data_IF_114129094090
#
_entry.id   IF_114129094090
#
_cell.length_a   1.000
_cell.length_b   1.000
_cell.length_c   1.000
_cell.angle_alpha   90.00
_cell.angle_beta   90.00
_cell.angle_gamma   90.00
#
_symmetry.space_group_name_H-M   'P 1'
#
loop_
_entity.id
_entity.type
_entity.pdbx_description
1 polymer ?
#
# COMPACT_ATOMS: atom_id res chain seq x y z
N UNK A 1 18.94 10.32 8.09
CA UNK A 1 18.92 9.02 8.76
C UNK A 1 19.89 8.06 9.04
N UNK A 2 21.33 9.15 10.15
CA UNK A 2 22.62 8.76 10.30
C UNK A 2 22.66 7.98 12.18
N UNK A 3 22.21 8.43 12.74
CA UNK A 3 21.98 9.11 14.57
C UNK A 3 20.72 8.13 15.01
N UNK A 4 20.24 7.51 14.76
CA UNK A 4 19.09 6.65 15.04
C UNK A 4 17.96 7.52 15.82
N UNK A 5 17.78 9.16 16.25
CA UNK A 5 16.90 9.90 16.25
C UNK A 5 16.05 10.23 14.82
N UNK A 6 14.62 9.99 15.46
CA UNK A 6 13.85 10.43 14.12
C UNK A 6 13.49 12.12 14.04
N UNK A 7 14.58 13.14 13.70
CA UNK A 7 14.52 14.74 14.04
C UNK A 7 13.94 14.76 12.37
N UNK A 8 12.78 16.03 12.55
CA UNK A 8 12.30 16.29 11.70
C UNK A 8 13.34 17.21 10.75
N UNK A 9 13.17 16.88 9.44
CA UNK A 9 14.26 17.82 8.64
C UNK A 9 13.80 19.51 8.53
N UNK A 10 14.88 20.60 8.77
CA UNK A 10 15.12 21.59 9.47
C UNK A 10 15.20 22.23 7.50
N UNK A 11 15.44 21.56 7.37
CA UNK A 11 15.63 22.77 5.15
C UNK A 11 14.40 21.57 4.55
N UNK A 12 13.23 22.70 3.88
CA UNK A 12 12.63 21.90 2.90
C UNK A 12 12.88 20.79 1.79
N UNK A 13 13.96 21.11 1.44
CA UNK A 13 14.59 20.21 0.62
C UNK A 13 14.77 18.51 0.70
N UNK A 14 15.20 18.39 2.38
CA UNK A 14 15.17 17.39 3.02
C UNK A 14 14.06 16.53 3.43
N UNK A 15 13.08 17.50 3.14
CA UNK A 15 11.37 16.54 3.43
C UNK A 15 11.19 15.85 2.28
N UNK A 16 11.50 14.26 2.43
CA UNK A 16 10.92 13.35 1.36
C UNK A 16 9.90 13.67 1.15
N UNK A 17 9.81 13.66 -0.63
CA UNK A 17 8.30 13.65 -0.99
C UNK A 17 7.54 12.39 -1.78
N UNK A 18 6.60 12.02 -1.12
CA UNK A 18 5.90 10.93 -2.09
C UNK A 18 6.11 11.26 -3.80
N UNK A 19 6.05 10.39 -3.88
CA UNK A 19 5.92 10.26 -5.55
C UNK A 19 4.32 10.33 -5.81
N UNK A 20 4.32 11.19 -7.30
CA UNK A 20 2.84 11.43 -7.13
C UNK A 20 2.21 9.77 -7.67
N UNK A 21 0.82 10.19 -7.08
CA UNK A 21 -0.33 9.01 -7.91
C UNK A 21 0.70 8.53 -9.62
N UNK A 22 0.40 7.06 -9.67
CA UNK A 22 0.11 6.85 -11.21
C UNK A 22 -1.05 7.28 -11.58
N UNK A 23 -0.58 7.45 -12.93
CA UNK A 23 -1.89 8.41 -13.52
C UNK A 23 -3.21 7.23 -13.62
N UNK A 24 -3.36 5.96 -13.52
CA UNK A 24 -4.02 4.83 -13.52
C UNK A 24 -4.91 4.51 -12.16
N UNK A 25 -4.51 5.56 -11.19
CA UNK A 25 -4.92 5.38 -9.69
C UNK A 25 -4.82 6.73 -8.74
N UNK A 26 -6.04 7.27 -9.00
CA UNK A 26 -6.85 8.73 -8.45
C UNK A 26 -7.51 8.14 -7.21
N UNK A 27 -7.24 7.11 -6.39
CA UNK A 27 -7.58 6.71 -4.98
C UNK A 27 -8.66 5.68 -4.97
N UNK A 28 -8.94 5.24 -3.94
CA UNK A 28 -9.94 4.60 -3.22
C UNK A 28 -11.24 3.85 -3.89
N UNK A 29 -11.50 5.04 -5.62
CA UNK A 29 -12.48 4.48 -6.53
C UNK A 29 -11.92 3.44 -7.24
N UNK A 30 -10.42 3.66 -7.73
CA UNK A 30 -9.64 2.94 -8.40
C UNK A 30 -9.38 1.69 -8.02
N UNK A 31 -9.59 1.20 -6.86
CA UNK A 31 -9.55 -0.12 -6.15
C UNK A 31 -9.99 -1.41 -7.39
N UNK A 32 -10.86 -1.36 -7.90
CA UNK A 32 -11.83 -2.40 -8.97
C UNK A 32 -10.34 -2.54 -9.68
N UNK A 33 -9.74 -1.65 -10.41
CA UNK A 33 -8.84 -1.97 -11.20
C UNK A 33 -7.36 -2.46 -10.85
N UNK A 34 -7.46 -2.73 -9.35
CA UNK A 34 -5.78 -3.43 -8.94
C UNK A 34 -6.79 -4.69 -8.75
N UNK A 35 -8.22 -5.35 -8.58
CA UNK A 35 -8.93 -6.65 -8.73
C UNK A 35 -8.28 -7.03 -10.20
N UNK A 36 -8.77 -6.42 -11.42
CA UNK A 36 -8.39 -6.82 -12.11
C UNK A 36 -7.12 -7.16 -12.64
N UNK A 37 -6.17 -6.04 -12.24
CA UNK A 37 -4.91 -6.36 -12.67
C UNK A 37 -4.64 -7.48 -12.30
N UNK A 38 -4.78 -7.50 -11.25
CA UNK A 38 -4.11 -9.20 -10.13
C UNK A 38 -4.83 -10.25 -10.83
N UNK A 39 -6.25 -10.30 -11.57
CA UNK A 39 -6.81 -11.01 -12.50
C UNK A 39 -6.13 -11.50 -13.66
N UNK A 40 -5.89 -10.45 -14.51
CA UNK A 40 -4.92 -10.27 -15.63
C UNK A 40 -3.55 -11.45 -15.46
N UNK A 41 -3.16 -10.65 -14.32
CA UNK A 41 -1.99 -11.25 -14.03
C UNK A 41 -1.61 -13.13 -13.76
N UNK A 42 -2.83 -13.19 -13.73
CA UNK A 42 -3.27 -14.54 -13.32
C UNK A 42 -3.57 -15.39 -11.77
N UNK A 43 -3.44 -14.55 -10.91
CA UNK A 43 -3.78 -14.69 -9.33
C UNK A 43 -5.15 -15.77 -9.57
N UNK A 44 -5.10 -16.52 -8.90
CA UNK A 44 -6.56 -17.04 -8.27
C UNK A 44 -7.59 -16.44 -7.46
N UNK A 45 -8.63 -16.38 -7.54
CA UNK A 45 -9.65 -15.30 -6.97
C UNK A 45 -9.67 -15.22 -5.08
N UNK A 46 -8.81 -16.47 -4.71
CA UNK A 46 -8.79 -16.51 -3.35
C UNK A 46 -6.94 -15.41 -3.29
N UNK A 47 -6.45 -16.11 -3.56
CA UNK A 47 -5.14 -15.14 -3.87
C UNK A 47 -5.50 -13.90 -4.06
N UNK A 48 -6.00 -13.36 -4.99
CA UNK A 48 -6.23 -11.94 -4.78
C UNK A 48 -6.78 -11.24 -3.49
N UNK A 49 -8.14 -12.02 -2.96
CA UNK A 49 -8.70 -11.33 -2.49
C UNK A 49 -8.04 -11.27 -1.00
N UNK A 50 -6.98 -12.47 -0.90
CA UNK A 50 -6.21 -11.62 -0.21
C UNK A 50 -5.13 -10.97 0.04
N UNK A 51 -4.64 -10.58 -1.33
CA UNK A 51 -3.68 -9.89 -1.48
C UNK A 51 -4.62 -7.90 -1.20
N UNK A 52 -5.80 -8.05 -1.43
CA UNK A 52 -6.39 -6.72 -1.16
C UNK A 52 -6.88 -6.55 0.02
N UNK A 53 -6.89 -7.55 0.96
CA UNK A 53 -6.91 -6.99 2.26
C UNK A 53 -7.32 -8.31 3.36
N UNK A 54 -7.51 -9.89 2.71
CA UNK A 54 -8.07 -10.67 3.28
C UNK A 54 -6.54 -11.13 4.27
N UNK A 55 -5.40 -10.55 3.75
CA UNK A 55 -4.40 -11.17 4.69
C UNK A 55 -3.96 -9.90 5.43
N UNK A 56 -4.63 -8.66 5.39
CA UNK A 56 -4.20 -7.57 6.56
C UNK A 56 -5.59 -7.71 7.64
N UNK A 57 -6.39 -8.53 6.97
CA UNK A 57 -7.86 -8.62 7.92
C UNK A 57 -7.20 -9.68 9.42
N UNK A 58 -6.67 -10.68 8.25
CA UNK A 58 -6.10 -12.12 9.30
C UNK A 58 -5.08 -11.70 10.19
N UNK A 59 -3.97 -10.54 9.84
CA UNK A 59 -3.26 -10.25 10.51
C UNK A 59 -3.54 -9.60 11.42
N UNK A 60 -4.38 -8.46 11.86
CA UNK A 60 -5.25 -7.98 12.69
C UNK A 60 -6.13 -8.53 13.84
N UNK A 61 -6.88 -9.92 13.31
CA UNK A 61 -7.05 -11.01 14.34
C UNK A 61 -6.06 -11.64 14.93
N UNK A 62 -5.04 -11.98 14.20
CA UNK A 62 -4.19 -12.87 14.63
C UNK A 62 -3.31 -12.10 15.94
N UNK A 63 -3.05 -10.72 15.46
CA UNK A 63 -1.99 -10.06 16.44
C UNK A 63 -2.85 -9.04 17.52
N UNK A 64 -3.88 -8.38 17.43
CA UNK A 64 -4.60 -7.71 18.08
C UNK A 64 -5.97 -8.18 19.05
N UNK A 65 -6.45 -9.03 18.60
CA UNK A 65 -7.43 -9.88 19.36
C UNK A 65 -6.52 -10.41 20.98
#
# INVERSE_FOLDING_TARGET
MRSGRWDRPAEPEAIPQFPPWPSWFDGPKDFPSLAEGLDEAGFASDERDLVLGGNWLRLFDTVFA
#
